data_IF_453641056597
#
_entry.id   IF_453641056597
#
_cell.length_a   1.000
_cell.length_b   1.000
_cell.length_c   1.000
_cell.angle_alpha   90.00
_cell.angle_beta   90.00
_cell.angle_gamma   90.00
#
_symmetry.space_group_name_H-M   'P 1'
#
loop_
_entity.id
_entity.type
_entity.pdbx_description
1 polymer ?
#
# COMPACT_ATOMS: atom_id res chain seq x y z
N UNK A 1 -16.23 -26.14 -7.84
CA UNK A 1 -16.02 -25.33 -6.88
C UNK A 1 -16.83 -23.57 -6.80
N UNK A 2 -17.67 -23.22 -6.34
CA UNK A 2 -18.10 -21.50 -6.81
C UNK A 2 -17.84 -21.23 -5.60
N UNK A 3 -16.78 -19.93 -5.40
CA UNK A 3 -16.81 -19.23 -4.72
C UNK A 3 -17.86 -18.17 -4.68
N UNK A 4 -18.34 -17.79 -3.19
CA UNK A 4 -18.89 -16.75 -2.84
C UNK A 4 -18.48 -15.38 -3.23
N UNK A 5 -19.18 -14.63 -3.43
CA UNK A 5 -19.23 -13.16 -3.43
C UNK A 5 -19.10 -12.07 -2.82
N UNK A 6 -17.72 -11.69 -2.46
CA UNK A 6 -17.20 -10.82 -1.56
C UNK A 6 -18.02 -10.14 -1.00
N UNK A 7 -18.00 -10.36 0.19
CA UNK A 7 -18.94 -8.97 1.41
C UNK A 7 -17.96 -8.06 2.07
N UNK A 8 -18.32 -6.50 2.10
CA UNK A 8 -17.34 -5.89 2.47
C UNK A 8 -17.97 -5.98 4.29
N UNK A 9 -16.96 -5.74 4.97
CA UNK A 9 -17.30 -5.88 5.90
C UNK A 9 -16.97 -4.27 6.84
N UNK A 10 -17.34 -3.88 7.84
CA UNK A 10 -16.83 -2.74 8.53
C UNK A 10 -15.54 -2.16 8.96
N UNK A 11 -14.81 -3.37 8.92
CA UNK A 11 -13.05 -3.56 9.44
C UNK A 11 -12.45 -3.45 8.24
N UNK A 12 -12.98 -3.66 7.07
CA UNK A 12 -12.25 -3.38 6.15
C UNK A 12 -12.71 -2.53 4.91
N UNK A 13 -12.31 -0.83 4.42
CA UNK A 13 -13.25 -0.50 4.11
C UNK A 13 -13.58 -0.13 2.71
N UNK A 14 -13.92 0.29 1.91
CA UNK A 14 -14.88 0.24 0.04
C UNK A 14 -12.73 -0.55 0.08
N UNK A 15 -13.65 -1.59 -1.14
CA UNK A 15 -12.53 -2.41 -1.92
C UNK A 15 -11.62 -1.72 -2.79
N UNK A 16 -10.50 -1.30 -1.77
CA UNK A 16 -9.68 -0.93 -2.57
C UNK A 16 -8.66 -1.82 -3.79
N UNK A 17 -9.54 -1.73 -5.35
CA UNK A 17 -8.64 -2.41 -6.27
C UNK A 17 -7.10 -1.54 -6.09
N UNK A 18 -6.36 -2.39 -5.35
CA UNK A 18 -4.81 -2.41 -5.23
C UNK A 18 -4.30 -2.31 -6.25
N UNK A 19 -3.71 -1.13 -6.98
CA UNK A 19 -3.17 -0.92 -8.39
C UNK A 19 -2.57 -2.31 -8.63
N UNK A 20 -2.41 -2.66 -9.55
CA UNK A 20 -1.17 -3.62 -10.20
C UNK A 20 0.33 -2.68 -10.11
N UNK A 21 1.68 -3.23 -9.29
CA UNK A 21 2.82 -2.31 -9.66
C UNK A 21 3.27 -2.07 -11.20
N UNK A 22 3.64 -0.94 -11.01
CA UNK A 22 4.53 -1.10 -12.54
C UNK A 22 5.59 -2.24 -12.73
N UNK A 23 6.21 -2.73 -13.34
CA UNK A 23 7.02 -3.17 -13.72
C UNK A 23 8.57 -2.48 -14.19
N UNK A 24 9.28 -1.54 -13.39
CA UNK A 24 10.13 -0.96 -14.33
C UNK A 24 11.17 -1.48 -13.55
N UNK A 25 12.22 -1.73 -15.15
CA UNK A 25 13.58 -2.67 -14.90
C UNK A 25 13.88 -4.11 -14.11
N UNK A 26 12.64 -4.91 -13.80
CA UNK A 26 12.29 -6.27 -13.71
C UNK A 26 11.85 -6.16 -11.96
N UNK A 27 11.65 -4.92 -11.54
CA UNK A 27 11.69 -4.44 -10.07
C UNK A 27 9.87 -4.00 -10.22
N UNK A 28 9.11 -4.08 -9.19
CA UNK A 28 8.14 -3.70 -8.72
C UNK A 28 8.16 -2.89 -8.42
N UNK A 29 7.33 -1.36 -8.91
CA UNK A 29 7.48 0.09 -8.69
C UNK A 29 6.01 0.51 -8.41
N UNK A 30 5.78 1.02 -6.90
CA UNK A 30 4.33 1.71 -6.37
C UNK A 30 4.57 3.45 -6.42
N UNK A 31 3.32 4.03 -6.66
CA UNK A 31 2.42 4.99 -6.96
C UNK A 31 2.80 6.00 -5.25
N UNK A 32 3.98 6.28 -5.09
CA UNK A 32 3.94 6.97 -3.60
C UNK A 32 2.76 8.05 -3.50
N UNK A 33 1.83 8.69 -2.87
CA UNK A 33 0.71 9.20 -2.53
C UNK A 33 1.39 10.68 -1.39
N UNK A 34 2.25 10.02 -0.09
CA UNK A 34 2.51 11.18 0.34
C UNK A 34 3.54 9.85 1.63
N UNK A 35 4.56 11.03 2.01
CA UNK A 35 5.57 10.70 3.03
C UNK A 35 4.96 11.20 4.60
N UNK A 36 4.05 10.26 5.03
CA UNK A 36 3.98 10.21 6.51
C UNK A 36 4.10 10.56 7.69
N UNK A 37 5.56 9.79 7.40
CA UNK A 37 6.77 9.88 9.13
C UNK A 37 8.03 10.09 8.49
N UNK A 38 8.84 10.19 9.18
CA UNK A 38 9.95 9.94 9.01
C UNK A 38 10.89 9.65 10.30
N UNK A 39 12.16 9.15 10.56
CA UNK A 39 12.52 8.86 11.32
C UNK A 39 14.32 8.10 10.90
N UNK A 40 15.33 9.13 11.85
CA UNK A 40 16.87 9.07 11.54
C UNK A 40 17.53 7.87 12.62
N UNK A 41 18.15 7.61 12.62
CA UNK A 41 18.93 6.80 13.48
C UNK A 41 20.59 6.78 12.99
N UNK A 42 21.33 6.96 13.95
CA UNK A 42 22.82 7.00 13.13
C UNK A 42 22.93 6.44 12.07
N UNK A 43 22.75 5.31 11.75
CA UNK A 43 22.68 4.07 10.80
C UNK A 43 22.18 4.13 9.53
N UNK A 44 21.07 4.42 9.96
CA UNK A 44 19.88 4.21 9.02
C UNK A 44 18.73 5.44 8.85
N UNK A 45 17.97 5.87 7.75
CA UNK A 45 17.01 6.83 7.74
C UNK A 45 15.87 5.93 7.11
N UNK A 46 14.70 6.00 8.23
CA UNK A 46 13.70 4.98 7.54
C UNK A 46 12.32 6.26 7.25
N UNK A 47 11.23 5.68 6.23
CA UNK A 47 10.37 6.70 5.99
C UNK A 47 8.75 5.79 6.12
N UNK A 48 7.77 6.60 6.35
CA UNK A 48 6.28 5.93 6.43
C UNK A 48 5.63 6.20 5.04
N UNK A 49 5.63 5.65 4.34
CA UNK A 49 5.24 5.85 3.02
C UNK A 49 3.38 5.73 3.16
N UNK A 50 2.81 6.39 2.53
CA UNK A 50 1.25 5.95 1.66
C UNK A 50 1.70 6.20 0.46
N UNK A 51 0.63 4.42 0.19
CA UNK A 51 0.70 4.20 -1.02
C UNK A 51 -0.43 5.32 -1.95
N UNK A 52 -0.19 5.10 -3.36
CA UNK A 52 -1.70 6.19 -3.86
C UNK A 52 -2.37 4.65 -4.51
N UNK A 53 -3.78 5.04 -4.02
CA UNK A 53 -4.93 3.48 -4.09
C UNK A 53 -4.77 2.53 -3.41
N UNK A 54 -4.03 2.54 -2.63
CA UNK A 54 -3.67 1.65 -1.07
C UNK A 54 -4.76 2.28 -0.13
N UNK A 55 -4.98 1.04 0.75
CA UNK A 55 -5.09 1.52 2.14
C UNK A 55 -4.64 1.74 2.99
N UNK A 56 -4.53 2.91 4.19
CA UNK A 56 -3.56 3.31 5.15
C UNK A 56 -3.53 2.09 5.74
N UNK A 57 -3.89 0.85 5.91
CA UNK A 57 -3.12 -0.01 6.52
C UNK A 57 -2.43 -0.65 5.69
N UNK A 58 -1.81 -0.09 4.78
CA UNK A 58 -0.60 -0.91 4.12
C UNK A 58 0.17 0.55 3.97
N UNK A 59 0.28 0.98 4.40
CA UNK A 59 1.78 2.17 5.15
C UNK A 59 2.68 1.94 5.41
N UNK A 60 4.05 1.66 4.81
CA UNK A 60 5.05 1.15 5.26
C UNK A 60 6.03 2.21 5.03
#
# INVERSE_FOLDING_TARGET
MLLTPYKETSQYGPNFFDPPPDLMDGFEEYKVEKIIKHKRTPQDMKYLIRWKGYSPSDDT
#
